data_IF_846933380251
#
_entry.id   IF_846933380251
#
_cell.length_a   1.000
_cell.length_b   1.000
_cell.length_c   1.000
_cell.angle_alpha   90.00
_cell.angle_beta   90.00
_cell.angle_gamma   90.00
#
_symmetry.space_group_name_H-M   'P 1'
#
loop_
_entity.id
_entity.type
_entity.pdbx_description
1 polymer ?
#
# COMPACT_ATOMS: atom_id res chain seq x y z
N UNK A 1 72.37 10.18 -25.82
CA UNK A 1 71.07 10.59 -26.38
C UNK A 1 69.33 9.75 -26.07
N UNK A 2 69.83 8.66 -26.06
CA UNK A 2 68.86 7.40 -25.57
C UNK A 2 68.41 7.17 -24.10
N UNK A 3 69.63 7.17 -23.92
CA UNK A 3 69.79 6.74 -21.99
C UNK A 3 68.24 8.36 -21.33
N UNK A 4 68.99 9.56 -22.11
CA UNK A 4 68.21 10.59 -21.73
C UNK A 4 67.15 10.49 -22.00
N UNK A 5 66.60 10.09 -23.02
CA UNK A 5 64.92 9.99 -23.06
C UNK A 5 64.16 8.74 -22.80
N UNK A 6 64.86 7.75 -22.36
CA UNK A 6 64.75 6.56 -21.64
C UNK A 6 64.30 7.09 -19.62
N UNK A 7 64.94 7.74 -19.34
CA UNK A 7 65.03 8.37 -18.32
C UNK A 7 63.34 9.76 -17.92
N UNK A 8 63.57 10.49 -19.02
CA UNK A 8 62.74 11.14 -19.34
C UNK A 8 60.90 10.86 -19.43
N UNK A 9 61.53 9.44 -20.21
CA UNK A 9 60.07 8.81 -20.52
C UNK A 9 59.44 8.06 -19.20
N UNK A 10 60.37 7.33 -18.36
CA UNK A 10 59.80 7.42 -17.13
C UNK A 10 59.35 8.22 -15.99
N UNK A 11 59.99 9.18 -16.45
CA UNK A 11 59.42 9.86 -15.39
C UNK A 11 58.25 10.90 -15.47
N UNK A 12 57.80 10.46 -16.78
CA UNK A 12 56.83 11.41 -17.32
C UNK A 12 55.74 10.31 -17.01
N UNK A 13 55.82 9.31 -17.36
CA UNK A 13 55.16 8.15 -17.09
C UNK A 13 54.83 7.66 -16.19
N UNK A 14 56.03 7.85 -14.78
CA UNK A 14 55.46 7.52 -13.41
C UNK A 14 54.28 9.31 -12.75
N UNK A 15 54.52 10.42 -13.86
CA UNK A 15 53.62 11.26 -13.08
C UNK A 15 52.10 11.31 -13.69
N UNK A 16 52.25 10.62 -15.18
CA UNK A 16 50.75 10.12 -15.42
C UNK A 16 50.20 9.00 -14.80
N UNK A 17 50.53 8.46 -14.41
CA UNK A 17 50.15 6.69 -13.75
C UNK A 17 49.74 7.80 -12.14
N UNK A 18 50.75 8.57 -11.75
CA UNK A 18 50.22 9.28 -9.83
C UNK A 18 48.58 10.16 -10.28
N UNK A 19 48.52 10.58 -11.50
CA UNK A 19 47.54 11.91 -11.83
C UNK A 19 46.44 10.86 -11.81
N UNK A 20 46.30 9.74 -12.93
CA UNK A 20 45.61 8.68 -13.04
C UNK A 20 44.85 7.98 -11.71
N UNK A 21 45.66 7.59 -10.81
CA UNK A 21 45.74 7.02 -9.51
C UNK A 21 44.90 8.31 -8.63
N UNK A 22 45.00 9.29 -8.41
CA UNK A 22 44.36 10.43 -8.12
C UNK A 22 43.07 10.44 -8.52
N UNK A 23 42.74 10.87 -10.38
CA UNK A 23 41.62 10.76 -10.59
C UNK A 23 40.62 9.67 -10.09
N UNK A 24 40.89 8.38 -10.06
CA UNK A 24 40.23 7.19 -10.02
C UNK A 24 39.65 7.24 -8.07
N UNK A 25 40.55 8.29 -6.92
CA UNK A 25 40.26 8.48 -6.40
C UNK A 25 39.15 9.20 -5.99
N UNK A 26 39.34 10.48 -6.68
CA UNK A 26 38.18 11.27 -6.58
C UNK A 26 36.80 10.99 -7.05
N UNK A 27 37.16 10.25 -7.74
CA UNK A 27 35.61 9.56 -8.70
C UNK A 27 35.20 8.38 -7.58
N UNK A 28 35.66 7.37 -7.07
CA UNK A 28 35.10 6.71 -6.07
C UNK A 28 35.02 7.45 -4.55
N UNK A 29 35.83 8.52 -4.39
CA UNK A 29 34.54 8.91 -3.32
C UNK A 29 33.38 10.09 -3.48
N UNK A 30 33.44 10.62 -4.82
CA UNK A 30 32.19 11.10 -5.37
C UNK A 30 31.23 10.07 -5.68
N UNK A 31 31.51 8.92 -5.76
CA UNK A 31 30.00 8.26 -5.86
C UNK A 31 29.86 7.55 -4.76
N UNK A 32 30.95 7.31 -3.84
CA UNK A 32 30.45 7.01 -2.72
C UNK A 32 29.60 8.16 -1.61
N UNK A 33 30.14 9.26 -1.76
CA UNK A 33 29.45 10.68 -1.63
C UNK A 33 27.82 10.74 -1.95
N UNK A 34 27.54 10.31 -3.25
CA UNK A 34 26.74 10.59 -3.89
C UNK A 34 25.79 9.13 -3.75
N UNK A 35 26.37 8.31 -3.08
CA UNK A 35 25.40 6.66 -3.01
C UNK A 35 24.95 7.71 -1.00
N UNK A 36 25.30 8.31 -0.79
CA UNK A 36 25.39 8.33 0.47
C UNK A 36 24.01 9.68 0.19
N UNK A 37 24.43 10.77 0.15
CA UNK A 37 23.49 11.79 -0.77
C UNK A 37 22.04 10.91 -0.62
N UNK A 38 21.72 10.04 -1.74
CA UNK A 38 20.84 9.96 -1.90
C UNK A 38 20.09 8.71 -1.31
N UNK A 39 20.81 7.74 -0.51
CA UNK A 39 20.33 7.41 0.99
C UNK A 39 19.64 8.51 2.00
N UNK A 40 20.06 9.41 2.29
CA UNK A 40 20.06 10.35 3.36
C UNK A 40 18.59 10.89 2.22
N UNK A 41 18.40 11.85 1.02
CA UNK A 41 17.14 11.82 0.25
C UNK A 41 16.51 11.10 0.94
N UNK A 42 16.42 9.49 0.39
CA UNK A 42 14.81 8.89 0.60
C UNK A 42 14.72 8.52 2.13
N UNK A 43 15.58 8.71 3.15
CA UNK A 43 15.09 8.29 4.52
C UNK A 43 14.43 9.94 4.68
N UNK A 44 14.89 11.20 4.80
CA UNK A 44 13.81 12.43 4.53
C UNK A 44 12.85 12.57 3.87
N UNK A 45 12.59 11.92 3.01
CA UNK A 45 11.08 11.62 2.04
C UNK A 45 10.66 10.66 3.11
N UNK A 46 11.09 9.62 3.26
CA UNK A 46 10.03 8.63 4.30
C UNK A 46 9.78 9.14 5.76
N UNK A 47 10.86 10.01 6.31
CA UNK A 47 10.40 11.09 7.73
C UNK A 47 9.61 11.89 7.25
N UNK A 48 9.57 12.26 6.54
CA UNK A 48 8.65 13.45 6.21
C UNK A 48 7.11 12.59 5.80
N UNK A 49 6.83 11.72 5.00
CA UNK A 49 6.37 11.13 4.69
C UNK A 49 5.32 10.50 6.39
N UNK A 50 6.02 10.05 6.76
CA UNK A 50 5.70 9.43 8.06
C UNK A 50 4.95 10.79 8.82
N UNK A 51 6.01 11.82 8.81
CA UNK A 51 5.28 13.52 9.92
C UNK A 51 4.28 13.20 9.07
N UNK A 52 3.83 13.36 8.37
CA UNK A 52 2.67 13.80 7.67
C UNK A 52 1.62 13.00 7.97
N UNK A 53 1.48 11.42 7.87
CA UNK A 53 0.45 10.37 7.89
C UNK A 53 0.35 10.75 9.56
N UNK A 54 1.46 10.88 10.02
CA UNK A 54 1.13 10.60 11.53
C UNK A 54 0.67 12.17 12.77
N UNK A 55 0.74 13.54 11.78
CA UNK A 55 -0.33 14.87 12.20
C UNK A 55 -1.61 14.52 11.37
N UNK A 56 -1.71 13.49 10.20
CA UNK A 56 -3.33 13.23 9.83
C UNK A 56 -3.93 12.45 11.05
N UNK A 57 -3.05 11.25 11.32
CA UNK A 57 -3.72 10.14 12.20
C UNK A 57 -4.11 10.83 13.72
N UNK A 58 -3.55 11.70 14.02
CA UNK A 58 -4.05 12.44 15.53
C UNK A 58 -5.05 13.47 14.87
N UNK A 59 -4.99 14.10 14.01
CA UNK A 59 -6.36 14.66 13.62
C UNK A 59 -7.61 13.96 13.19
N UNK A 60 -7.35 13.18 12.58
CA UNK A 60 -8.31 12.05 12.46
C UNK A 60 -9.30 11.18 13.41
N UNK A 61 -8.43 11.16 13.98
CA UNK A 61 -8.79 10.57 15.28
C UNK A 61 -9.75 11.52 16.30
N UNK A 62 -9.90 12.53 16.21
CA UNK A 62 -11.30 13.82 16.84
C UNK A 62 -12.01 13.95 15.89
N UNK A 63 -11.32 14.27 14.73
CA UNK A 63 -12.47 14.43 13.63
C UNK A 63 -13.79 13.07 13.25
N UNK A 64 -13.05 11.98 13.75
CA UNK A 64 -13.62 10.55 13.41
C UNK A 64 -14.91 10.06 14.42
N UNK A 65 -14.20 10.62 15.70
CA UNK A 65 -15.30 10.90 16.80
C UNK A 65 -16.19 11.88 16.98
N UNK A 66 -16.39 12.83 16.43
CA UNK A 66 -16.69 13.87 16.15
C UNK A 66 -18.33 14.09 15.31
N UNK A 67 -17.56 13.43 14.03
CA UNK A 67 -18.43 12.57 13.28
C UNK A 67 -19.46 11.64 13.60
N UNK A 68 -18.88 10.64 13.95
CA UNK A 68 -19.80 9.61 14.68
C UNK A 68 -20.82 9.94 15.67
N UNK A 69 -20.59 11.13 16.57
CA UNK A 69 -21.32 11.85 17.66
C UNK A 69 -22.76 11.99 17.05
N UNK A 70 -22.28 12.71 15.35
CA UNK A 70 -23.38 13.43 14.61
C UNK A 70 -24.23 12.39 13.26
N UNK A 71 -23.97 10.88 13.42
CA UNK A 71 -24.05 10.46 12.52
C UNK A 71 -25.09 9.15 13.13
N UNK A 72 -24.74 9.01 14.61
CA UNK A 72 -25.40 8.31 15.18
C UNK A 72 -26.44 8.69 15.53
N UNK A 73 -27.08 10.06 16.32
CA UNK A 73 -28.35 10.37 16.08
C UNK A 73 -29.17 10.47 14.64
N UNK A 74 -28.25 10.62 13.71
CA UNK A 74 -29.29 10.54 12.47
C UNK A 74 -29.69 9.50 12.21
N UNK A 75 -28.79 8.56 11.57
CA UNK A 75 -29.18 6.83 11.80
C UNK A 75 -30.38 6.92 12.82
N UNK A 76 -30.20 6.78 14.13
CA UNK A 76 -31.22 6.82 15.25
C UNK A 76 -32.88 7.20 14.73
N UNK A 77 -32.89 8.50 14.41
CA UNK A 77 -33.43 9.17 14.14
C UNK A 77 -34.95 8.54 12.62
N UNK A 78 -33.29 8.18 11.73
CA UNK A 78 -34.33 7.60 10.63
C UNK A 78 -34.65 6.39 10.87
N UNK A 79 -33.69 5.55 11.32
CA UNK A 79 -34.76 4.03 12.00
C UNK A 79 -35.97 4.44 12.83
N UNK A 80 -36.15 4.97 13.46
CA UNK A 80 -37.53 5.26 14.32
C UNK A 80 -38.39 6.36 12.95
N UNK A 81 -38.10 6.59 12.37
CA UNK A 81 -39.07 6.99 11.04
C UNK A 81 -39.27 5.99 9.75
N UNK A 82 -38.46 4.82 10.15
CA UNK A 82 -38.79 3.84 8.93
C UNK A 82 -40.09 2.82 9.51
N UNK A 83 -39.90 2.95 10.76
CA UNK A 83 -40.98 2.24 11.84
C UNK A 83 -41.80 2.88 12.23
N UNK A 84 -42.48 3.85 12.09
CA UNK A 84 -43.61 5.11 12.36
C UNK A 84 -43.86 5.55 11.39
N UNK A 85 -43.66 5.55 9.86
CA UNK A 85 -44.14 5.77 8.84
C UNK A 85 -44.94 4.57 8.16
N UNK A 86 -45.66 4.93 7.03
CA UNK A 86 -46.21 3.44 6.41
C UNK A 86 -45.90 2.96 5.79
N UNK A 87 -46.22 1.72 5.32
CA UNK A 87 -45.03 0.70 4.82
C UNK A 87 -45.00 1.44 3.72
N UNK A 88 -44.15 1.45 2.21
CA UNK A 88 -44.11 2.33 1.34
C UNK A 88 -44.48 3.43 0.54
N UNK A 89 -44.10 4.48 1.57
CA UNK A 89 -44.74 5.54 1.79
C UNK A 89 -43.13 6.42 1.29
N UNK A 90 -43.26 7.83 0.02
CA UNK A 90 -42.23 8.78 -0.26
C UNK A 90 -41.04 8.77 1.35
N UNK A 91 -42.20 9.38 2.06
CA UNK A 91 -41.70 9.80 3.61
C UNK A 91 -40.54 8.49 3.80
N UNK A 92 -41.22 7.44 4.06
CA UNK A 92 -40.04 6.17 4.88
C UNK A 92 -38.93 5.51 3.43
N UNK A 93 -39.31 5.94 2.16
CA UNK A 93 -38.18 6.02 1.73
C UNK A 93 -37.39 6.84 1.44
N UNK A 94 -37.57 8.07 2.15
CA UNK A 94 -36.46 9.00 2.20
C UNK A 94 -35.68 8.97 3.62
N UNK A 95 -36.32 8.37 4.47
CA UNK A 95 -35.86 7.95 5.70
C UNK A 95 -34.77 6.94 5.35
N UNK A 96 -35.21 6.05 4.53
CA UNK A 96 -34.35 4.84 4.34
C UNK A 96 -33.27 5.64 3.53
N UNK A 97 -33.40 6.23 2.65
CA UNK A 97 -31.98 7.24 1.91
C UNK A 97 -31.39 7.79 2.73
N UNK A 98 -31.35 8.47 3.93
CA UNK A 98 -30.80 8.96 4.94
C UNK A 98 -30.01 8.25 5.74
N UNK A 99 -30.40 6.81 5.95
CA UNK A 99 -29.92 5.55 7.14
C UNK A 99 -28.80 5.11 6.04
N UNK A 100 -29.01 5.03 4.72
CA UNK A 100 -28.02 4.38 4.08
C UNK A 100 -27.31 4.77 3.69
N UNK A 101 -27.21 6.38 3.45
CA UNK A 101 -26.15 7.93 3.55
C UNK A 101 -25.18 7.59 4.64
N UNK A 102 -25.88 7.54 6.22
CA UNK A 102 -25.60 7.82 6.75
C UNK A 102 -24.51 6.28 7.39
N UNK A 103 -24.86 5.52 6.78
CA UNK A 103 -23.83 4.14 6.77
C UNK A 103 -22.75 4.27 6.56
N UNK A 104 -23.26 4.86 4.99
CA UNK A 104 -22.08 5.33 3.87
C UNK A 104 -20.86 6.01 4.84
N UNK A 105 -21.10 7.48 4.76
CA UNK A 105 -20.44 8.18 5.78
C UNK A 105 -19.69 7.31 6.85
N UNK A 106 -20.25 6.68 8.13
CA UNK A 106 -20.19 6.16 9.38
C UNK A 106 -18.71 4.96 8.64
N UNK A 107 -18.85 4.49 7.71
CA UNK A 107 -17.45 3.46 6.67
C UNK A 107 -16.42 4.29 6.21
N UNK A 108 -17.04 5.77 5.69
CA UNK A 108 -15.78 6.67 5.14
C UNK A 108 -15.06 6.88 6.79
N UNK A 109 -15.64 6.98 7.78
CA UNK A 109 -15.00 7.94 8.68
C UNK A 109 -14.21 6.67 9.49
N UNK A 110 -15.05 5.66 9.55
CA UNK A 110 -14.08 4.17 9.85
C UNK A 110 -12.79 4.00 8.90
N UNK A 111 -12.83 3.93 7.84
CA UNK A 111 -11.78 3.98 7.13
C UNK A 111 -10.52 4.94 7.23
N UNK A 112 -10.75 6.41 7.67
CA UNK A 112 -10.47 7.56 8.12
C UNK A 112 -9.45 7.04 9.45
N UNK A 113 -10.50 6.80 10.29
CA UNK A 113 -10.12 5.92 11.92
C UNK A 113 -8.85 5.29 11.77
N UNK A 114 -9.22 4.39 10.80
CA UNK A 114 -8.05 3.23 10.41
C UNK A 114 -6.36 3.77 10.01
N UNK A 115 -6.54 5.21 9.47
CA UNK A 115 -5.29 5.72 9.15
C UNK A 115 -4.78 6.05 10.34
N UNK A 116 -5.24 6.85 11.45
CA UNK A 116 -4.82 6.93 13.09
C UNK A 116 -4.29 6.06 13.93
N UNK A 117 -4.62 4.96 13.94
CA UNK A 117 -4.38 4.14 14.67
C UNK A 117 -3.21 3.44 14.64
N UNK A 118 -2.03 4.36 14.77
CA UNK A 118 -1.06 3.73 15.21
C UNK A 118 -0.45 3.44 16.21
N UNK A 119 -1.04 3.32 17.78
CA UNK A 119 -1.00 3.00 18.98
C UNK A 119 -1.56 2.24 19.98
N UNK A 120 -2.41 1.00 19.18
CA UNK A 120 -2.83 -0.27 19.18
C UNK A 120 -1.42 -0.83 19.47
N UNK A 121 -0.92 -1.05 20.78
CA UNK A 121 -0.21 -2.31 20.77
C UNK A 121 0.08 -3.05 19.58
N UNK A 122 0.77 -2.91 18.45
CA UNK A 122 0.41 -3.93 17.27
C UNK A 122 1.27 -5.51 17.38
N UNK A 123 0.32 -6.52 18.07
CA UNK A 123 0.39 -7.60 18.43
C UNK A 123 1.11 -8.50 17.18
N UNK A 124 2.31 -8.76 16.77
CA UNK A 124 2.44 -9.30 16.09
C UNK A 124 2.66 -11.15 16.36
N UNK A 125 1.86 -11.95 15.17
CA UNK A 125 1.81 -13.32 15.55
C UNK A 125 2.34 -13.79 14.84
N UNK A 126 2.77 -15.13 14.54
CA UNK A 126 3.17 -16.25 13.31
C UNK A 126 1.57 -16.37 12.95
N UNK A 127 1.86 -16.09 11.66
CA UNK A 127 -0.11 -16.62 10.59
C UNK A 127 0.89 -17.40 9.71
N UNK A 128 -0.20 -18.17 9.66
CA UNK A 128 0.03 -19.56 8.65
C UNK A 128 -0.76 -19.03 7.49
N UNK A 129 0.36 -18.67 6.16
CA UNK A 129 0.21 -17.79 5.16
C UNK A 129 -1.46 -18.87 4.59
N UNK A 130 -1.42 -20.18 4.42
CA UNK A 130 -2.22 -20.76 3.67
C UNK A 130 -3.43 -20.42 4.93
N UNK A 131 -3.82 -20.90 6.08
CA UNK A 131 -5.25 -20.58 6.66
C UNK A 131 -5.42 -18.67 6.73
N UNK A 132 -4.28 -17.92 6.29
CA UNK A 132 -4.90 -16.80 6.21
C UNK A 132 -5.75 -16.34 4.88
N UNK A 133 -5.33 -17.13 3.85
CA UNK A 133 -5.58 -16.78 2.61
C UNK A 133 -6.69 -17.67 2.27
N UNK A 134 -7.27 -18.41 2.69
CA UNK A 134 -8.49 -19.58 2.89
C UNK A 134 -9.69 -18.71 3.80
N UNK A 135 -9.13 -18.16 4.86
CA UNK A 135 -10.21 -16.75 5.05
C UNK A 135 -10.40 -15.53 4.58
N UNK A 136 -9.37 -15.58 4.05
CA UNK A 136 -9.73 -13.77 3.55
C UNK A 136 -10.15 -13.93 2.54
N UNK A 137 -10.18 -14.88 1.18
CA UNK A 137 -11.08 -15.54 0.16
C UNK A 137 -12.50 -15.63 0.23
N UNK A 138 -12.81 -15.96 1.15
CA UNK A 138 -14.27 -15.86 1.90
C UNK A 138 -14.78 -14.84 2.12
N UNK A 139 -13.93 -13.54 2.73
CA UNK A 139 -13.85 -12.21 2.78
C UNK A 139 -14.16 -11.32 1.90
N UNK A 140 -13.26 -12.12 0.33
CA UNK A 140 -13.28 -11.09 -0.42
C UNK A 140 -14.21 -11.47 -1.20
N UNK A 141 -14.93 -12.47 -1.57
CA UNK A 141 -16.09 -13.05 -2.13
C UNK A 141 -17.23 -12.06 -1.61
N UNK A 142 -17.38 -12.22 -0.49
CA UNK A 142 -18.67 -11.08 -0.13
C UNK A 142 -18.50 -9.76 -0.12
N UNK A 143 -17.84 -9.05 -0.91
CA UNK A 143 -17.45 -7.99 -1.21
C UNK A 143 -17.50 -7.54 -2.74
N UNK A 144 -17.55 -8.88 -3.98
CA UNK A 144 -17.96 -9.16 -4.90
C UNK A 144 -19.21 -9.28 -5.32
N UNK A 145 -19.70 -8.18 -6.07
CA UNK A 145 -21.04 -8.12 -7.20
C UNK A 145 -21.55 -9.87 -7.68
N UNK A 146 -22.77 -9.62 -7.74
CA UNK A 146 -22.97 -11.67 -9.12
C UNK A 146 -22.56 -11.25 -9.88
N UNK A 147 -22.03 -9.87 -10.53
CA UNK A 147 -21.84 -9.64 -12.07
C UNK A 147 -19.91 -10.08 -12.08
N UNK A 148 -19.19 -10.15 -10.96
CA UNK A 148 -17.90 -10.34 -10.72
C UNK A 148 -17.27 -11.48 -10.48
N UNK A 149 -17.08 -12.55 -11.34
CA UNK A 149 -16.43 -13.88 -11.14
C UNK A 149 -14.56 -13.55 -10.22
N UNK A 150 -14.81 -14.41 -9.39
CA UNK A 150 -13.50 -14.66 -8.59
C UNK A 150 -12.88 -15.99 -8.43
N UNK A 151 -11.13 -16.01 -9.13
CA UNK A 151 -10.57 -17.06 -8.95
C UNK A 151 -9.55 -16.81 -8.20
N UNK A 152 -9.56 -18.23 -7.66
CA UNK A 152 -8.08 -17.99 -6.25
C UNK A 152 -7.46 -18.61 -6.72
N UNK A 153 -5.95 -18.64 -6.48
CA UNK A 153 -5.37 -19.67 -6.73
C UNK A 153 -3.56 -19.61 -5.69
N UNK A 154 -3.75 -20.80 -4.75
CA UNK A 154 -3.10 -20.19 -3.69
C UNK A 154 -1.96 -21.51 -3.86
N UNK A 155 -0.72 -21.18 -3.91
CA UNK A 155 0.53 -21.80 -3.83
C UNK A 155 1.43 -21.74 -3.06
N UNK A 156 1.06 -21.90 -1.42
CA UNK A 156 2.18 -22.20 -0.57
C UNK A 156 0.90 -23.34 0.19
N UNK A 157 2.17 -23.78 1.32
CA UNK A 157 1.78 -25.02 2.16
C UNK A 157 1.72 -24.31 3.64
N UNK A 158 2.75 -24.77 4.15
CA UNK A 158 3.28 -24.81 5.57
C UNK A 158 3.81 -23.31 5.97
N UNK A 159 4.10 -22.24 5.40
CA UNK A 159 4.75 -21.19 5.53
C UNK A 159 4.00 -20.21 6.36
N UNK A 160 4.61 -19.44 7.24
CA UNK A 160 4.35 -18.22 8.78
C UNK A 160 5.51 -17.43 8.75
N UNK A 161 4.44 -16.27 8.22
CA UNK A 161 4.73 -14.70 8.63
C UNK A 161 4.76 -14.46 9.84
N UNK A 162 5.71 -13.39 9.98
CA UNK A 162 5.13 -12.62 11.54
C UNK A 162 4.69 -11.61 11.02
N UNK A 163 3.25 -11.27 11.39
CA UNK A 163 2.56 -10.39 10.51
C UNK A 163 1.56 -9.81 11.74
N UNK A 164 0.10 -9.22 11.65
CA UNK A 164 -0.82 -9.01 12.15
C UNK A 164 -2.04 -9.01 11.23
N UNK A 165 -2.69 -9.86 11.60
CA UNK A 165 -4.08 -10.95 10.90
C UNK A 165 -5.09 -9.33 10.18
N UNK A 166 -5.30 -8.77 11.36
CA UNK A 166 -5.92 -7.58 11.12
C UNK A 166 -5.56 -6.97 10.44
N UNK A 167 -4.66 -6.29 10.12
CA UNK A 167 -3.87 -5.06 8.75
C UNK A 167 -3.81 -6.10 7.80
N UNK A 168 -3.57 -7.47 7.30
CA UNK A 168 -3.30 -8.23 6.37
C UNK A 168 -4.91 -8.25 5.45
N UNK A 169 -5.52 -8.19 6.52
CA UNK A 169 -7.08 -8.53 5.95
C UNK A 169 -7.01 -6.83 5.41
N UNK A 170 -7.33 -5.96 6.43
CA UNK A 170 -7.18 -4.85 6.05
C UNK A 170 -6.97 -4.25 4.42
N UNK A 171 -5.73 -4.48 3.98
CA UNK A 171 -5.22 -4.44 2.98
C UNK A 171 -5.13 -5.13 2.06
N UNK A 172 -5.84 -6.39 1.79
CA UNK A 172 -6.73 -7.74 0.65
C UNK A 172 -7.98 -7.01 0.51
N UNK A 173 -8.42 -6.21 1.67
CA UNK A 173 -9.75 -5.84 1.67
C UNK A 173 -10.27 -4.55 0.71
N UNK A 174 -9.29 -3.69 1.06
CA UNK A 174 -9.29 -2.04 0.42
C UNK A 174 -8.97 -2.65 -1.15
N UNK A 175 -7.78 -3.33 -1.10
CA UNK A 175 -7.42 -3.34 -3.07
C UNK A 175 -8.60 -4.83 -3.80
N UNK A 176 -9.28 -5.47 -3.11
CA UNK A 176 -10.56 -5.68 -3.56
C UNK A 176 -11.75 -5.31 -3.92
N UNK A 177 -11.98 -4.26 -3.04
CA UNK A 177 -12.74 -3.56 -3.31
C UNK A 177 -12.29 -2.52 -4.10
N UNK A 178 -11.25 -2.13 -4.30
CA UNK A 178 -10.82 -1.13 -5.28
C UNK A 178 -10.98 -2.24 -6.49
N UNK A 179 -10.54 -3.23 -7.18
CA UNK A 179 -10.99 -3.68 -7.76
C UNK A 179 -12.18 -4.13 -8.49
N UNK A 180 -13.00 -4.26 -7.52
CA UNK A 180 -14.42 -4.17 -7.64
C UNK A 180 -15.03 -2.45 -8.09
N UNK A 181 -14.53 -1.44 -7.30
CA UNK A 181 -14.40 -0.31 -8.21
C UNK A 181 -14.19 0.18 -9.41
N UNK A 182 -13.22 -0.32 -10.04
CA UNK A 182 -12.57 -0.29 -11.13
C UNK A 182 -13.42 -1.32 -12.37
N UNK A 183 -14.23 -2.48 -12.02
CA UNK A 183 -14.80 -3.28 -13.11
C UNK A 183 -15.87 -2.14 -12.93
N UNK A 184 -16.65 -1.84 -11.92
CA UNK A 184 -17.92 -0.65 -11.99
C UNK A 184 -19.39 -1.55 -11.65
N UNK A 185 -20.08 -1.67 -12.57
CA UNK A 185 -21.35 -2.45 -13.29
C UNK A 185 -21.19 -3.05 -14.19
N UNK A 186 -20.34 -3.64 -14.66
CA UNK A 186 -20.12 -4.26 -15.60
C UNK A 186 -19.47 -5.74 -15.41
N UNK A 187 -19.87 -6.76 -16.07
CA UNK A 187 -18.95 -7.95 -15.36
C UNK A 187 -17.73 -8.38 -15.79
N UNK A 188 -17.16 -8.70 -14.89
CA UNK A 188 -15.61 -8.34 -14.84
C UNK A 188 -14.91 -9.84 -13.78
N UNK A 189 -13.69 -9.58 -14.05
CA UNK A 189 -13.17 -11.19 -12.90
C UNK A 189 -11.80 -10.46 -12.05
N UNK A 190 -11.94 -10.80 -10.95
CA UNK A 190 -10.62 -10.74 -10.29
C UNK A 190 -10.13 -12.36 -9.86
N UNK A 191 -8.71 -11.95 -10.04
CA UNK A 191 -8.06 -13.28 -9.83
C UNK A 191 -6.87 -12.57 -8.76
N UNK A 192 -7.28 -13.49 -7.83
CA UNK A 192 -6.22 -13.63 -6.58
C UNK A 192 -5.03 -14.56 -6.66
N UNK A 193 -3.85 -14.55 -6.54
CA UNK A 193 -2.74 -15.63 -6.52
C UNK A 193 -1.86 -15.09 -5.43
N UNK A 194 -1.23 -16.39 -4.37
CA UNK A 194 -0.66 -16.24 -3.26
C UNK A 194 0.68 -17.33 -3.68
N UNK A 195 1.94 -16.88 -3.60
CA UNK A 195 2.93 -18.18 -3.67
C UNK A 195 3.72 -17.51 -2.90
N UNK A 196 4.43 -18.54 -2.66
CA UNK A 196 6.32 -17.79 -1.95
C UNK A 196 7.48 -17.69 -3.75
N UNK A 197 8.04 -16.83 -3.11
CA UNK A 197 9.17 -16.77 -3.70
C UNK A 197 10.44 -16.71 -3.40
N UNK A 198 11.43 -16.62 -3.71
CA UNK A 198 12.92 -16.58 -3.41
C UNK A 198 13.32 -15.13 -4.00
N UNK A 199 14.18 -14.76 -3.02
CA UNK A 199 13.96 -13.06 -3.21
C UNK A 199 14.83 -12.68 -4.48
N UNK A 200 16.06 -13.70 -4.70
CA UNK A 200 16.96 -13.89 -6.72
C UNK A 200 15.64 -13.88 -7.64
N UNK A 201 14.64 -14.06 -7.43
CA UNK A 201 13.67 -14.54 -8.38
C UNK A 201 13.14 -13.32 -8.49
N UNK A 202 12.65 -12.14 -7.56
CA UNK A 202 11.48 -11.14 -7.38
C UNK A 202 12.08 -9.94 -8.60
N UNK A 203 11.76 -9.29 -9.26
CA UNK A 203 11.82 -8.12 -9.76
C UNK A 203 12.75 -6.95 -9.27
N UNK A 204 13.82 -6.52 -10.01
CA UNK A 204 15.27 -5.91 -9.29
C UNK A 204 14.45 -4.00 -8.32
N UNK A 205 13.63 -3.52 -8.99
CA UNK A 205 12.55 -2.81 -8.24
C UNK A 205 12.11 -3.10 -7.11
N UNK A 206 11.70 -4.25 -6.82
CA UNK A 206 11.36 -5.07 -5.75
C UNK A 206 12.48 -5.04 -4.76
N UNK A 207 13.20 -6.01 -5.20
CA UNK A 207 14.55 -6.54 -4.16
C UNK A 207 15.30 -4.86 -3.81
N UNK A 208 15.31 -4.31 -4.66
CA UNK A 208 15.95 -2.89 -4.08
C UNK A 208 15.14 -1.98 -2.08
N UNK A 209 13.73 -2.78 -1.85
CA UNK A 209 12.74 -2.40 -0.86
C UNK A 209 13.14 -3.34 -0.13
N UNK A 210 13.14 -5.02 -0.46
CA UNK A 210 13.14 -5.86 0.42
C UNK A 210 14.75 -5.87 1.77
N UNK A 211 14.10 -6.04 2.57
CA UNK A 211 15.20 -6.55 3.49
C UNK A 211 16.12 -7.40 3.01
N UNK A 212 17.66 -7.80 3.18
CA UNK A 212 18.48 -8.55 3.13
C UNK A 212 18.87 -9.52 4.05
N UNK A 213 18.10 -10.04 5.21
CA UNK A 213 17.91 -10.52 6.30
C UNK A 213 17.10 -11.56 5.46
N UNK A 214 16.12 -11.34 4.69
CA UNK A 214 15.15 -12.69 4.40
C UNK A 214 15.39 -12.97 3.15
N UNK A 215 14.95 -14.16 2.68
CA UNK A 215 15.75 -14.63 1.54
C UNK A 215 14.51 -15.23 0.96
N UNK A 216 13.55 -15.53 1.40
CA UNK A 216 11.99 -15.87 1.10
C UNK A 216 10.84 -14.90 1.26
N UNK A 217 10.06 -15.09 0.63
CA UNK A 217 8.62 -13.78 0.27
C UNK A 217 7.68 -14.79 0.41
N UNK A 218 6.86 -14.07 0.99
CA UNK A 218 5.61 -14.26 -0.27
C UNK A 218 4.35 -13.21 -0.36
N UNK A 219 4.65 -13.45 -2.07
CA UNK A 219 4.21 -12.52 -3.23
C UNK A 219 2.06 -13.28 -2.80
N UNK A 220 1.39 -11.66 -2.99
CA UNK A 220 0.23 -12.06 -2.83
C UNK A 220 -0.24 -10.98 -4.00
N UNK A 221 -0.87 -11.06 -4.95
CA UNK A 221 -1.46 -10.71 -6.25
C UNK A 221 -2.77 -10.71 -6.14
N UNK A 222 -3.44 -9.16 -6.63
CA UNK A 222 -4.83 -8.99 -7.10
C UNK A 222 -4.69 -8.51 -8.29
N UNK A 223 -5.50 -9.26 -9.47
CA UNK A 223 -5.31 -9.06 -10.47
C UNK A 223 -7.06 -8.57 -10.72
N UNK A 224 -7.14 -7.71 -11.80
CA UNK A 224 -8.65 -7.40 -12.07
C UNK A 224 -8.66 -6.97 -13.74
N UNK A 225 -9.77 -6.69 -14.49
CA UNK A 225 -10.10 -6.39 -15.62
C UNK A 225 -10.95 -5.04 -15.39
N UNK A 226 -10.82 -4.50 -14.94
CA UNK A 226 -11.74 -3.00 -14.52
C UNK A 226 -10.68 -1.90 -15.64
N UNK A 227 -11.05 -0.38 -15.23
CA UNK A 227 -10.80 0.24 -16.35
C UNK A 227 -9.51 0.93 -16.13
N UNK A 228 -8.39 0.12 -14.95
CA UNK A 228 -7.15 0.81 -14.99
C UNK A 228 -6.65 1.88 -14.68
N UNK A 229 -5.37 2.39 -14.57
CA UNK A 229 -5.20 3.68 -14.06
C UNK A 229 -4.25 4.10 -14.94
N UNK A 230 -3.93 5.37 -15.13
CA UNK A 230 -3.20 6.07 -15.95
C UNK A 230 -1.60 6.11 -15.43
N UNK A 231 -0.73 7.00 -15.99
CA UNK A 231 0.31 6.92 -15.18
C UNK A 231 0.57 8.44 -14.36
N UNK A 232 -0.29 9.01 -14.45
CA UNK A 232 -0.23 9.91 -13.46
C UNK A 232 -1.64 9.65 -12.08
N UNK A 233 -2.16 8.84 -12.26
CA UNK A 233 -3.54 8.22 -11.32
C UNK A 233 -1.74 7.47 -10.65
N UNK A 234 -1.29 6.37 -11.38
CA UNK A 234 -0.42 5.47 -10.50
C UNK A 234 0.86 6.04 -9.62
N UNK A 235 1.07 7.21 -10.31
CA UNK A 235 2.02 8.17 -8.84
C UNK A 235 1.21 8.25 -7.81
N UNK A 236 -0.02 8.95 -7.94
CA UNK A 236 -0.64 9.84 -6.77
C UNK A 236 -1.52 8.60 -5.83
N UNK A 237 -1.40 6.93 -6.31
CA UNK A 237 -2.39 6.18 -5.37
C UNK A 237 -2.40 6.45 -4.69
N UNK A 238 -1.04 6.25 -3.52
CA UNK A 238 -1.00 6.16 -2.27
C UNK A 238 -0.42 7.56 -1.30
N UNK A 239 -0.98 8.49 -2.30
CA UNK A 239 -0.74 9.93 -1.78
C UNK A 239 -2.44 9.89 -0.73
N UNK A 240 -2.36 10.10 0.36
CA UNK A 240 -3.33 10.92 1.23
C UNK A 240 -4.33 11.04 0.91
N UNK A 241 -6.07 10.83 1.06
CA UNK A 241 -7.13 11.16 0.28
C UNK A 241 -7.40 11.21 -1.12
N UNK A 242 -6.21 10.79 -2.13
CA UNK A 242 -5.92 11.04 -3.35
C UNK A 242 -7.03 9.73 -3.71
N UNK A 243 -7.98 10.31 -4.51
CA UNK A 243 -9.48 9.54 -4.96
C UNK A 243 -10.10 9.89 -6.22
N UNK A 244 -9.97 9.19 -7.40
CA UNK A 244 -10.19 9.36 -8.92
C UNK A 244 -11.83 9.14 -8.78
N UNK A 245 -12.46 9.20 -7.60
CA UNK A 245 -14.15 8.49 -7.39
C UNK A 245 -14.94 10.34 -7.49
N UNK A 246 -15.97 9.85 -8.50
CA UNK A 246 -16.94 11.08 -8.25
C UNK A 246 -18.13 11.12 -7.35
#
# INVERSE_FOLDING_TARGET
>A
GILLAAGIAVVLFGRVMRDMRRAVREINDLKELNEQLEKMHRSEQSIAHQQRLQIMGTMTCGIAHEFNNFLTPIMGYAELLMMELPEGSEEQDSAKEIYEASEKAKDVVRQISSLSRKNVETVYKNISIKKFMTRAERMMESVCTPLIHMESEFRVDDEMILGNATQLNQVLLNVCVNAVHAIGKNQGNIRISCHSEEKEKLAQGVIEKLSDVWKKYIHIQVKDNGCGMDKETLRQIFDPFFTTKK
#
